data_IF_005711263789
#
_entry.id   IF_005711263789
#
_cell.length_a   1.000
_cell.length_b   1.000
_cell.length_c   1.000
_cell.angle_alpha   90.00
_cell.angle_beta   90.00
_cell.angle_gamma   90.00
#
_symmetry.space_group_name_H-M   'P 1'
#
loop_
_entity.id
_entity.type
_entity.pdbx_description
1 polymer ?
#
# COMPACT_ATOMS: atom_id res chain seq x y z
N UNK A 1 5.16 8.36 -9.46
CA UNK A 1 5.93 7.66 -8.65
C UNK A 1 5.99 9.27 -8.09
N UNK A 2 6.09 8.87 -6.77
CA UNK A 2 6.07 10.07 -5.23
C UNK A 2 7.56 10.04 -5.05
N UNK A 3 8.64 10.99 -5.24
CA UNK A 3 9.56 11.27 -5.21
C UNK A 3 10.11 11.47 -3.46
N UNK A 4 9.11 12.85 -2.76
CA UNK A 4 9.47 13.53 -1.56
C UNK A 4 8.42 13.50 -0.54
N UNK A 5 8.40 13.65 0.57
CA UNK A 5 7.28 13.43 1.89
C UNK A 5 6.37 14.39 1.17
N UNK A 6 6.80 15.74 0.67
CA UNK A 6 5.92 16.72 0.35
C UNK A 6 4.96 16.16 -0.84
N UNK A 7 5.26 15.96 -1.86
CA UNK A 7 4.26 15.29 -2.30
C UNK A 7 3.23 14.25 -1.95
N UNK A 8 3.62 13.24 -0.93
CA UNK A 8 3.37 11.97 -0.65
C UNK A 8 2.26 12.69 0.50
N UNK A 9 2.47 14.03 1.21
CA UNK A 9 1.33 14.62 1.76
C UNK A 9 0.74 15.05 1.21
N UNK A 10 0.75 15.61 -0.17
CA UNK A 10 -0.41 16.46 -0.78
C UNK A 10 -0.72 15.23 -1.32
N UNK A 11 -0.55 13.77 -1.81
CA UNK A 11 -1.59 12.84 -2.42
C UNK A 11 -2.35 12.36 -1.64
N UNK A 12 -2.36 12.00 -0.10
CA UNK A 12 -2.67 11.98 1.08
C UNK A 12 -3.76 13.08 2.05
N UNK A 13 -3.74 13.92 1.54
CA UNK A 13 -4.76 15.06 1.85
C UNK A 13 -5.37 15.50 0.59
N UNK A 14 -4.89 14.98 -0.77
CA UNK A 14 -6.09 15.10 -2.29
C UNK A 14 -7.09 13.76 -1.90
N UNK A 15 -6.33 12.69 -1.35
CA UNK A 15 -7.30 11.18 -1.48
C UNK A 15 -7.32 11.85 -0.21
N UNK A 16 -7.87 12.52 0.87
CA UNK A 16 -8.80 12.15 2.11
C UNK A 16 -10.23 13.09 1.87
N UNK A 17 -11.24 11.98 2.83
CA UNK A 17 -12.82 12.58 2.43
C UNK A 17 -12.71 13.69 3.19
N UNK A 18 -13.53 14.55 2.16
CA UNK A 18 -13.54 16.50 2.52
C UNK A 18 -12.24 16.75 2.22
N UNK A 19 -11.02 16.20 1.98
CA UNK A 19 -10.09 17.08 1.40
C UNK A 19 -9.47 17.97 2.94
N UNK A 20 -8.07 18.90 2.76
CA UNK A 20 -7.64 19.44 3.70
C UNK A 20 -8.25 19.73 5.29
N UNK A 21 -9.50 20.36 4.93
CA UNK A 21 -10.48 20.80 6.11
C UNK A 21 -10.61 19.51 7.29
N UNK A 22 -11.30 18.44 6.45
CA UNK A 22 -11.69 17.46 7.38
C UNK A 22 -10.06 17.40 7.96
N UNK A 23 -9.28 16.62 7.08
CA UNK A 23 -8.10 16.02 7.44
C UNK A 23 -7.48 16.99 8.78
N UNK A 24 -7.28 18.59 8.44
CA UNK A 24 -7.23 19.08 10.04
C UNK A 24 -7.82 18.92 11.23
N UNK A 25 -9.23 19.04 11.44
CA UNK A 25 -9.92 18.76 11.99
C UNK A 25 -9.93 16.57 12.72
N UNK A 26 -9.69 16.11 11.48
CA UNK A 26 -9.14 14.80 12.21
C UNK A 26 -8.03 14.89 13.19
N UNK A 27 -7.24 16.07 13.15
CA UNK A 27 -5.77 15.49 13.57
C UNK A 27 -5.93 16.70 14.73
N UNK A 28 -7.04 17.15 15.47
CA UNK A 28 -7.00 18.32 15.87
C UNK A 28 -6.87 19.70 15.94
N UNK A 29 -6.03 20.27 14.18
CA UNK A 29 -5.68 20.99 14.32
C UNK A 29 -6.13 22.31 13.70
N UNK A 30 -6.32 23.39 13.84
CA UNK A 30 -6.54 24.45 13.09
C UNK A 30 -6.04 24.59 11.61
N UNK A 31 -6.80 25.18 10.69
CA UNK A 31 -6.40 24.78 9.23
C UNK A 31 -4.97 25.49 8.63
N UNK A 32 -4.95 26.68 9.28
CA UNK A 32 -3.82 27.39 9.07
C UNK A 32 -2.15 26.77 10.01
N UNK A 33 -2.58 26.21 10.97
CA UNK A 33 -1.38 24.84 11.85
C UNK A 33 -1.64 24.05 10.99
N UNK A 34 -2.69 23.20 10.17
CA UNK A 34 -2.42 21.85 9.56
C UNK A 34 -1.61 22.26 7.94
N UNK A 35 -2.59 23.31 7.33
CA UNK A 35 -1.37 23.80 6.20
C UNK A 35 0.30 24.31 6.82
N UNK A 36 0.65 24.73 7.42
CA UNK A 36 2.10 24.88 8.03
C UNK A 36 2.70 23.64 8.00
N UNK A 37 2.34 22.97 8.85
CA UNK A 37 3.02 21.25 9.34
C UNK A 37 2.94 20.33 7.49
N UNK A 38 1.76 20.34 6.85
CA UNK A 38 1.11 19.68 5.35
C UNK A 38 2.24 20.15 4.69
N UNK A 39 2.71 21.35 4.31
CA UNK A 39 3.53 22.02 3.78
C UNK A 39 4.74 22.72 4.04
N UNK A 40 5.21 22.38 5.41
CA UNK A 40 5.99 22.52 5.99
C UNK A 40 6.69 24.03 5.59
N UNK A 41 5.54 25.24 5.71
CA UNK A 41 5.65 26.53 5.62
C UNK A 41 6.51 27.05 6.90
N UNK A 42 7.41 28.44 6.35
CA UNK A 42 7.89 29.04 7.72
C UNK A 42 8.78 28.08 8.55
N UNK A 43 9.09 27.40 8.33
CA UNK A 43 10.41 26.30 9.14
C UNK A 43 9.40 25.48 10.26
N UNK A 44 7.98 25.28 9.81
CA UNK A 44 7.10 24.68 10.90
C UNK A 44 7.59 22.92 10.84
N UNK A 45 7.32 22.13 12.20
CA UNK A 45 7.51 20.95 11.97
C UNK A 45 6.48 20.20 11.23
N UNK A 46 7.12 19.43 10.24
CA UNK A 46 6.25 18.75 9.21
C UNK A 46 5.47 17.79 10.44
N UNK A 47 4.03 17.30 9.41
CA UNK A 47 3.04 16.33 10.11
C UNK A 47 4.20 15.24 10.15
N UNK A 48 3.85 14.75 11.71
CA UNK A 48 4.40 13.10 12.12
C UNK A 48 3.70 11.88 11.35
N UNK A 49 4.50 11.11 11.31
CA UNK A 49 4.37 9.65 10.40
C UNK A 49 2.95 9.04 11.01
N UNK A 50 2.96 9.40 12.78
CA UNK A 50 1.66 8.78 13.23
C UNK A 50 0.85 9.53 12.74
N UNK A 51 0.87 10.82 12.63
CA UNK A 51 -0.03 11.35 11.83
C UNK A 51 -0.30 11.10 9.96
N UNK A 52 0.47 10.68 9.30
CA UNK A 52 0.27 10.38 7.84
C UNK A 52 -0.48 9.34 8.31
N UNK A 53 0.29 8.28 9.26
CA UNK A 53 -0.76 7.08 8.77
C UNK A 53 -2.45 7.04 9.44
N UNK A 54 -2.72 8.18 10.23
CA UNK A 54 -3.70 7.98 10.86
C UNK A 54 -4.83 8.56 9.92
N UNK A 55 -4.28 9.72 8.75
CA UNK A 55 -4.98 9.94 7.40
C UNK A 55 -5.35 8.95 6.50
N UNK A 56 -4.09 8.58 6.09
CA UNK A 56 -4.26 7.16 5.45
C UNK A 56 -5.13 5.99 5.17
N UNK A 57 -5.20 6.14 6.55
CA UNK A 57 -6.31 4.77 7.16
C UNK A 57 -7.87 5.29 6.78
N UNK A 58 -8.17 6.19 6.99
CA UNK A 58 -9.54 7.17 6.42
C UNK A 58 -9.58 7.41 4.92
N UNK A 59 -8.48 7.78 4.36
CA UNK A 59 -8.13 7.68 3.12
C UNK A 59 -8.18 6.30 2.25
N UNK A 60 -8.09 5.56 2.70
CA UNK A 60 -7.07 4.39 1.72
C UNK A 60 -6.66 4.28 1.48
N UNK A 61 -5.52 4.73 1.75
CA UNK A 61 -3.92 4.75 0.91
C UNK A 61 -3.37 4.47 1.53
N UNK A 62 -1.88 4.28 0.98
CA UNK A 62 -0.78 3.63 0.99
C UNK A 62 0.87 4.04 0.66
N UNK A 63 0.38 5.82 0.12
CA UNK A 63 1.32 6.60 -0.42
C UNK A 63 2.54 6.28 0.12
N UNK A 64 2.23 6.86 2.12
CA UNK A 64 3.54 6.73 2.66
C UNK A 64 4.35 5.47 2.63
N UNK A 65 3.96 4.56 3.11
CA UNK A 65 4.54 3.05 3.24
C UNK A 65 5.65 2.46 2.27
N UNK A 66 4.86 3.18 0.62
CA UNK A 66 5.08 2.69 -0.24
C UNK A 66 6.76 3.91 -0.75
N UNK A 67 6.41 5.01 -0.46
CA UNK A 67 7.24 5.76 -0.79
C UNK A 67 8.95 5.54 0.09
N UNK A 68 8.32 5.11 1.64
CA UNK A 68 9.63 4.57 2.45
C UNK A 68 10.36 3.27 1.69
N UNK A 69 9.25 2.67 1.44
CA UNK A 69 9.89 1.15 0.97
C UNK A 69 11.14 0.98 -0.12
N UNK A 70 10.23 2.70 -1.16
CA UNK A 70 11.03 3.35 -2.50
C UNK A 70 12.75 3.70 -2.26
N UNK A 71 12.44 4.31 -0.48
CA UNK A 71 14.09 5.02 -0.50
C UNK A 71 15.05 3.90 -0.08
N UNK A 72 14.40 2.49 0.10
CA UNK A 72 15.22 1.63 0.71
C UNK A 72 14.96 0.58 -0.75
N UNK A 73 14.81 0.69 -1.69
CA UNK A 73 14.95 0.00 -2.87
C UNK A 73 13.88 -1.35 -2.70
N UNK A 74 13.17 -1.19 -1.89
CA UNK A 74 12.01 -2.14 -1.61
C UNK A 74 10.30 -2.06 -2.30
N UNK A 75 9.66 -2.63 -2.29
CA UNK A 75 8.47 -2.80 -2.32
C UNK A 75 7.21 -3.03 -0.82
N UNK A 76 6.03 -2.09 -0.70
CA UNK A 76 5.15 -1.95 0.24
C UNK A 76 4.45 -3.17 -0.53
N UNK A 77 3.57 -3.84 0.46
CA UNK A 77 3.07 -5.26 0.06
C UNK A 77 1.99 -5.15 1.22
N UNK A 78 0.78 -4.47 1.14
CA UNK A 78 -0.37 -4.33 1.76
C UNK A 78 -1.41 -5.94 2.33
N UNK A 79 -0.97 -6.79 3.32
CA UNK A 79 -1.15 -7.55 3.79
C UNK A 79 -2.94 -7.50 3.75
N UNK A 80 -3.24 -9.15 3.63
CA UNK A 80 -4.69 -8.80 3.79
C UNK A 80 -5.06 -9.83 5.09
N UNK A 81 -6.13 -9.24 5.93
CA UNK A 81 -6.69 -9.67 7.13
C UNK A 81 -6.80 -11.30 7.07
N UNK A 82 -5.95 -11.67 8.40
CA UNK A 82 -6.41 -13.28 8.63
C UNK A 82 -7.74 -13.52 9.26
N UNK A 83 -8.07 -14.32 8.05
CA UNK A 83 -9.54 -15.04 8.24
C UNK A 83 -9.80 -15.93 8.97
N UNK A 84 -10.48 -16.55 9.54
CA UNK A 84 -10.55 -17.83 10.36
C UNK A 84 -10.04 -18.79 9.03
N UNK A 85 -9.06 -19.92 9.90
CA UNK A 85 -7.89 -20.48 8.52
C UNK A 85 -8.82 -22.38 8.98
N UNK A 86 -9.05 -23.02 7.55
CA UNK A 86 -9.36 -24.44 7.60
C UNK A 86 -8.29 -24.55 6.09
N UNK A 87 -8.94 -26.25 5.98
CA UNK A 87 -7.73 -26.79 5.19
C UNK A 87 -8.51 -25.88 3.83
N UNK A 88 -9.78 -25.76 3.97
CA UNK A 88 -10.30 -25.22 2.37
C UNK A 88 -10.20 -24.13 2.22
N UNK A 89 -9.96 -23.30 3.07
CA UNK A 89 -9.19 -21.70 3.27
C UNK A 89 -7.89 -21.60 2.71
N UNK A 90 -7.33 -22.88 2.80
CA UNK A 90 -5.84 -22.58 2.50
C UNK A 90 -5.36 -23.51 0.89
N UNK A 91 -6.06 -24.01 0.53
CA UNK A 91 -6.57 -24.55 -0.28
C UNK A 91 -7.40 -23.31 -1.64
N UNK A 92 -8.03 -23.02 -0.89
CA UNK A 92 -8.31 -21.56 -2.31
C UNK A 92 -7.28 -20.56 -2.23
N UNK A 93 -6.82 -20.27 -0.60
CA UNK A 93 -5.73 -19.24 -1.11
C UNK A 93 -4.52 -19.64 -2.00
N UNK A 94 -4.33 -21.23 -2.05
CA UNK A 94 -3.51 -21.68 -2.95
C UNK A 94 -3.93 -20.74 -4.66
N UNK A 95 -4.80 -21.23 -4.76
CA UNK A 95 -5.68 -21.24 -5.96
C UNK A 95 -5.78 -19.64 -6.44
N UNK A 96 -6.01 -18.83 -5.24
CA UNK A 96 -6.30 -17.24 -5.72
C UNK A 96 -4.63 -16.90 -5.77
N UNK A 97 -3.59 -17.38 -5.48
CA UNK A 97 -2.46 -17.08 -5.37
C UNK A 97 -1.63 -17.20 -6.67
N UNK A 98 -2.08 -18.55 -7.53
CA UNK A 98 -1.36 -19.02 -8.67
C UNK A 98 -2.39 -18.40 -9.66
N UNK A 99 -3.76 -17.78 -9.34
CA UNK A 99 -4.74 -17.06 -10.82
C UNK A 99 -3.84 -15.82 -10.92
N UNK A 100 -3.46 -15.14 -9.73
CA UNK A 100 -2.85 -14.08 -9.91
C UNK A 100 -1.52 -13.78 -10.49
N UNK A 101 -0.78 -14.72 -9.92
CA UNK A 101 0.63 -15.49 -10.68
C UNK A 101 0.22 -15.47 -11.99
N UNK A 102 -0.50 -15.81 -12.36
CA UNK A 102 -0.56 -16.56 -13.78
C UNK A 102 -1.52 -14.62 -14.89
N UNK A 103 -1.95 -13.86 -13.95
CA UNK A 103 -2.57 -12.70 -14.59
C UNK A 103 -1.15 -11.34 -14.73
N UNK A 104 -0.16 -11.84 -13.82
CA UNK A 104 1.23 -11.23 -13.67
C UNK A 104 1.64 -11.50 -15.16
N UNK A 105 1.80 -12.84 -15.19
CA UNK A 105 2.80 -13.48 -16.70
C UNK A 105 2.23 -12.76 -17.82
N UNK A 106 0.45 -12.88 -17.65
CA UNK A 106 -0.39 -12.70 -18.78
C UNK A 106 -0.02 -10.95 -19.09
N UNK A 107 0.11 -10.11 -18.34
CA UNK A 107 0.21 -8.43 -18.09
C UNK A 107 1.71 -8.49 -19.21
N UNK A 108 3.00 -9.40 -18.09
CA UNK A 108 4.13 -9.29 -19.26
C UNK A 108 4.29 -9.50 -20.46
N UNK A 109 3.56 -10.32 -21.00
CA UNK A 109 3.39 -11.25 -22.61
C UNK A 109 2.55 -10.20 -23.05
N UNK A 110 1.38 -9.74 -23.12
CA UNK A 110 1.31 -8.46 -23.08
C UNK A 110 2.13 -7.02 -23.72
N UNK A 111 2.98 -6.98 -22.61
CA UNK A 111 3.30 -5.29 -22.73
C UNK A 111 4.37 -5.62 -23.77
N UNK A 112 5.03 -7.19 -23.49
CA UNK A 112 5.95 -7.15 -24.66
C UNK A 112 6.09 -7.88 -26.35
N UNK A 113 4.23 -7.80 -26.47
CA UNK A 113 4.35 -7.83 -27.94
C UNK A 113 4.80 -7.13 -29.00
N UNK A 114 5.19 -5.89 -28.54
CA UNK A 114 5.94 -4.90 -29.35
C UNK A 114 7.41 -5.14 -28.93
N UNK A 115 8.08 -5.18 -27.91
CA UNK A 115 8.87 -5.44 -27.13
C UNK A 115 9.83 -3.91 -26.93
N UNK A 116 8.68 -3.39 -26.26
CA UNK A 116 8.85 -2.24 -25.33
C UNK A 116 7.71 -2.16 -24.38
N UNK A 117 8.48 -1.91 -22.74
CA UNK A 117 7.54 -1.62 -22.12
C UNK A 117 6.94 -0.23 -21.37
N UNK A 118 6.24 0.74 -21.97
CA UNK A 118 6.00 1.76 -21.55
C UNK A 118 5.31 2.07 -20.43
N UNK A 119 5.42 3.35 -19.74
CA UNK A 119 5.31 3.51 -18.22
C UNK A 119 4.42 2.89 -17.80
N UNK A 120 2.93 3.20 -18.65
CA UNK A 120 1.75 2.95 -17.80
C UNK A 120 1.51 1.27 -17.85
N UNK A 121 2.23 0.12 -18.65
CA UNK A 121 2.15 -0.68 -18.73
C UNK A 121 3.39 -1.65 -17.23
N UNK A 122 4.25 -0.60 -17.20
CA UNK A 122 5.14 -1.28 -16.19
C UNK A 122 4.29 -0.97 -14.72
N UNK A 123 3.68 0.28 -14.64
CA UNK A 123 2.76 0.23 -13.47
C UNK A 123 1.79 -0.95 -13.36
N UNK A 124 1.45 -1.08 -14.13
CA UNK A 124 0.22 -2.38 -14.13
C UNK A 124 0.80 -3.35 -13.94
N UNK A 125 2.02 -3.78 -14.02
CA UNK A 125 2.73 -5.09 -14.16
C UNK A 125 2.91 -5.01 -13.04
N UNK A 126 3.46 -3.78 -12.14
CA UNK A 126 3.94 -3.51 -10.47
C UNK A 126 2.62 -4.00 -9.77
N UNK A 127 1.47 -3.54 -10.29
CA UNK A 127 0.20 -3.01 -9.40
C UNK A 127 0.05 -5.02 -9.17
N UNK A 128 -0.17 -5.60 -10.02
CA UNK A 128 -0.61 -6.84 -10.03
C UNK A 128 0.22 -7.51 -9.59
N UNK A 129 2.14 -7.56 -10.08
CA UNK A 129 2.72 -8.28 -9.06
C UNK A 129 2.19 -7.80 -7.46
N UNK A 130 2.45 -6.70 -6.89
CA UNK A 130 2.35 -6.22 -5.65
C UNK A 130 0.95 -7.32 -5.30
N UNK A 131 -0.07 -7.12 -6.00
CA UNK A 131 -1.45 -8.24 -5.47
C UNK A 131 -1.23 -9.64 -5.52
N UNK A 132 -0.24 -10.01 -6.09
CA UNK A 132 -0.05 -11.79 -5.87
C UNK A 132 1.16 -11.32 -4.76
N UNK A 133 1.77 -10.87 -4.50
CA UNK A 133 2.60 -10.68 -3.43
C UNK A 133 1.86 -11.23 -2.06
N UNK A 134 1.15 -10.11 -2.24
CA UNK A 134 0.29 -9.74 -1.04
C UNK A 134 -0.75 -11.31 -0.70
N UNK A 135 -0.99 -11.92 -1.18
CA UNK A 135 -1.96 -13.72 -1.51
C UNK A 135 -0.90 -14.31 -1.36
N UNK A 136 0.47 -14.34 -1.60
CA UNK A 136 1.21 -15.51 -1.73
C UNK A 136 1.75 -15.49 -0.96
N UNK A 137 2.05 -14.30 0.20
CA UNK A 137 2.29 -13.95 1.59
C UNK A 137 1.47 -14.31 2.63
N UNK A 138 0.36 -14.30 2.28
CA UNK A 138 -1.25 -14.53 3.21
C UNK A 138 -1.34 -15.90 3.12
N UNK A 139 -1.04 -16.51 2.26
CA UNK A 139 -1.05 -18.28 2.06
C UNK A 139 0.12 -18.59 2.71
N UNK A 140 1.03 -18.02 2.25
CA UNK A 140 2.66 -18.99 3.33
C UNK A 140 2.32 -18.65 4.86
N UNK A 141 1.88 -17.48 5.23
CA UNK A 141 1.29 -17.44 6.94
C UNK A 141 -0.21 -18.24 7.09
N UNK A 142 -0.67 -18.59 6.40
CA UNK A 142 -1.82 -19.41 6.91
C UNK A 142 -0.86 -20.68 6.48
N UNK A 143 -0.26 -21.08 6.39
CA UNK A 143 0.21 -22.55 6.42
C UNK A 143 1.32 -22.33 7.81
N UNK A 144 2.06 -21.77 8.17
CA UNK A 144 2.69 -21.37 9.12
C UNK A 144 1.75 -21.44 10.24
N UNK A 145 0.86 -20.87 10.31
CA UNK A 145 -0.04 -20.54 11.42
C UNK A 145 -0.88 -21.86 11.52
N UNK A 146 -1.69 -22.57 10.75
CA UNK A 146 -2.39 -24.18 10.73
C UNK A 146 -1.21 -25.40 11.06
N UNK A 147 0.33 -24.82 10.70
CA UNK A 147 1.01 -25.88 11.08
C UNK A 147 1.84 -26.05 12.08
N UNK A 148 2.44 -24.53 12.54
CA UNK A 148 3.20 -24.77 13.73
C UNK A 148 2.52 -25.38 15.49
N UNK A 149 3.53 -25.76 16.09
CA UNK A 149 3.57 -26.38 17.30
C UNK A 149 3.42 -24.94 17.91
N UNK A 150 2.59 -24.21 18.72
CA UNK A 150 2.54 -22.93 19.25
C UNK A 150 2.05 -21.59 18.20
N UNK A 151 0.56 -20.95 18.64
CA UNK A 151 0.29 -19.92 18.02
C UNK A 151 0.90 -18.73 18.02
N UNK A 152 1.65 -18.43 16.84
CA UNK A 152 1.97 -17.02 16.21
C UNK A 152 1.11 -16.35 17.18
N UNK A 153 1.27 -15.60 18.45
CA UNK A 153 0.72 -14.73 19.50
C UNK A 153 0.96 -13.69 18.82
#
# INVERSE_FOLDING_TARGET
LLETRRQVVSAIIGAYPGGRECAAARLGLDLKKFDNHAYENAGSKPLSDDQLRLLEQEAGTTFFPEYIAQLYSGMFVALSQPETLDNLTLYSRSVRASIKRGAVDLIIAKALEDGVIEDAEAKAILAAHASYMAERHGEVLAVVALHSEGSLR
#
